data_IF_329358533740
#
_entry.id   IF_329358533740
#
_cell.length_a   1.000
_cell.length_b   1.000
_cell.length_c   1.000
_cell.angle_alpha   90.00
_cell.angle_beta   90.00
_cell.angle_gamma   90.00
#
_symmetry.space_group_name_H-M   'P 1'
#
loop_
_entity.id
_entity.type
_entity.pdbx_description
1 polymer ?
#
# COMPACT_ATOMS: atom_id res chain seq x y z
N UNK A 1 -9.44 2.39 -22.69
CA UNK A 1 -8.31 1.99 -21.91
C UNK A 1 -8.60 0.92 -20.81
N UNK A 2 -7.79 -0.32 -20.64
CA UNK A 2 -8.22 -1.37 -19.26
C UNK A 2 -8.02 -0.26 -18.22
N UNK A 3 -8.56 -0.59 -17.10
CA UNK A 3 -9.05 -0.18 -15.86
C UNK A 3 -8.42 -0.78 -14.59
N UNK A 4 -7.52 -0.42 -13.74
CA UNK A 4 -7.11 -0.82 -12.92
C UNK A 4 -7.04 -0.27 -11.03
N UNK A 5 -7.42 -1.10 -10.42
CA UNK A 5 -7.23 -1.16 -8.90
C UNK A 5 -5.52 -0.56 -8.50
N UNK A 6 -5.05 0.34 -7.63
CA UNK A 6 -3.95 0.06 -7.04
C UNK A 6 -3.59 0.39 -5.73
N UNK A 7 -3.88 -0.31 -4.95
CA UNK A 7 -3.69 -0.20 -3.23
C UNK A 7 -2.38 0.46 -3.04
N UNK A 8 -1.92 1.59 -1.80
CA UNK A 8 -0.84 1.97 -2.26
C UNK A 8 -0.55 2.11 0.01
N UNK A 9 -0.29 1.56 0.65
CA UNK A 9 -0.30 2.01 2.29
C UNK A 9 1.37 2.84 2.18
N UNK A 10 1.40 3.50 3.27
CA UNK A 10 2.15 4.44 3.47
C UNK A 10 2.15 5.83 2.34
N UNK A 11 1.01 6.00 2.10
CA UNK A 11 1.30 6.66 0.44
C UNK A 11 1.48 8.03 1.31
N UNK A 12 1.77 9.16 1.91
CA UNK A 12 1.94 9.89 2.61
C UNK A 12 3.60 9.93 2.67
N UNK A 13 4.25 8.78 2.58
CA UNK A 13 5.46 8.69 2.90
C UNK A 13 6.55 9.24 1.33
N UNK A 14 7.68 9.24 1.70
CA UNK A 14 9.12 9.49 0.57
C UNK A 14 8.89 8.97 -0.84
N UNK A 15 8.53 7.18 -0.33
CA UNK A 15 8.93 6.50 -1.32
C UNK A 15 7.61 6.28 -2.15
N UNK A 16 6.57 6.99 -1.56
CA UNK A 16 5.19 6.98 -2.05
C UNK A 16 4.72 8.01 -2.57
N UNK A 17 5.67 9.35 -2.25
CA UNK A 17 5.59 10.31 -3.15
C UNK A 17 6.51 10.16 -4.59
N UNK A 18 7.69 9.28 -4.56
CA UNK A 18 8.08 9.44 -5.62
C UNK A 18 7.49 8.43 -6.45
N UNK A 19 6.74 7.48 -6.43
CA UNK A 19 6.28 6.07 -6.53
C UNK A 19 4.45 6.70 -7.09
N UNK A 20 4.23 7.38 -6.72
CA UNK A 20 2.46 7.77 -7.06
C UNK A 20 2.54 8.41 -8.60
N UNK A 21 3.06 9.38 -8.53
CA UNK A 21 3.04 10.12 -10.30
C UNK A 21 3.31 8.88 -11.09
N UNK A 22 4.70 7.73 -11.07
CA UNK A 22 4.82 6.45 -12.09
C UNK A 22 3.95 5.88 -12.15
N UNK A 23 2.98 5.61 -11.46
CA UNK A 23 1.93 4.84 -11.55
C UNK A 23 0.96 5.38 -12.57
N UNK A 24 0.71 6.58 -12.20
CA UNK A 24 -0.53 7.39 -12.66
C UNK A 24 -0.25 8.19 -14.13
N UNK A 25 1.43 8.02 -14.47
CA UNK A 25 1.82 8.32 -15.69
C UNK A 25 1.54 7.70 -17.19
N UNK A 26 1.43 6.37 -16.96
CA UNK A 26 1.57 5.39 -17.79
C UNK A 26 2.60 5.21 -18.01
N UNK A 27 3.90 5.00 -17.49
CA UNK A 27 4.79 4.35 -17.01
C UNK A 27 5.11 2.98 -16.95
N UNK A 28 3.88 2.83 -15.92
CA UNK A 28 4.17 1.58 -15.24
C UNK A 28 3.49 0.26 -15.51
N UNK A 29 1.86 0.69 -15.77
CA UNK A 29 1.04 -0.13 -16.62
C UNK A 29 1.23 0.20 -18.11
N UNK A 30 1.54 1.13 -18.44
CA UNK A 30 1.31 1.34 -20.21
C UNK A 30 0.37 2.73 -20.37
N UNK A 31 0.73 2.96 -21.23
CA UNK A 31 -0.21 4.34 -21.54
C UNK A 31 -1.70 3.96 -22.24
N UNK A 32 -2.06 2.98 -22.21
CA UNK A 32 -3.36 2.51 -22.49
C UNK A 32 -4.57 1.40 -21.86
N UNK A 33 -3.41 1.94 -20.14
CA UNK A 33 -4.06 1.74 -18.66
C UNK A 33 -4.40 3.16 -18.01
N UNK A 34 -5.35 2.93 -17.32
CA UNK A 34 -6.05 3.59 -16.65
C UNK A 34 -5.86 3.67 -15.24
N UNK A 35 -5.46 4.27 -14.35
CA UNK A 35 -4.98 3.59 -12.92
C UNK A 35 -5.95 4.38 -11.48
N UNK A 36 -6.78 3.19 -10.86
CA UNK A 36 -7.49 4.27 -10.02
C UNK A 36 -6.52 4.43 -8.72
N UNK A 37 -6.45 4.75 -7.76
CA UNK A 37 -5.14 4.74 -6.91
C UNK A 37 -6.52 4.79 -5.96
N UNK A 38 -5.97 4.21 -4.77
CA UNK A 38 -6.94 3.52 -3.11
C UNK A 38 -5.30 3.94 -2.19
N UNK A 39 -4.79 5.42 -1.69
CA UNK A 39 -4.20 5.45 -0.84
C UNK A 39 -4.43 5.09 0.84
N UNK A 40 -3.44 4.43 1.17
CA UNK A 40 -4.00 4.56 3.12
C UNK A 40 -2.38 4.92 3.98
N UNK A 41 -3.23 5.44 4.57
CA UNK A 41 -2.55 5.93 5.99
C UNK A 41 -2.84 6.04 6.85
N UNK A 42 -2.30 6.32 7.84
CA UNK A 42 -3.06 6.14 9.08
C UNK A 42 -3.54 7.63 9.73
N UNK A 43 -4.42 8.00 10.24
CA UNK A 43 -5.23 8.88 10.79
C UNK A 43 -4.26 10.28 11.09
N UNK A 44 -3.28 10.38 11.55
CA UNK A 44 -3.29 11.43 12.24
C UNK A 44 -2.14 12.33 10.75
N UNK A 45 -1.66 11.36 9.63
CA UNK A 45 -1.09 11.68 8.30
C UNK A 45 -2.04 11.91 6.95
N UNK A 46 -3.32 11.84 7.83
CA UNK A 46 -4.32 11.53 6.20
C UNK A 46 -4.32 13.83 5.46
N UNK A 47 -4.37 14.61 7.10
CA UNK A 47 -4.34 15.69 5.94
C UNK A 47 -2.98 15.89 5.39
N UNK A 48 -1.84 15.37 5.75
CA UNK A 48 -0.46 15.52 4.76
C UNK A 48 -1.07 14.78 2.97
N UNK A 49 -1.35 13.70 3.53
CA UNK A 49 -2.03 12.55 2.04
C UNK A 49 -2.68 13.14 1.38
N UNK A 50 -3.66 14.07 2.01
CA UNK A 50 -4.10 14.70 0.74
C UNK A 50 -3.96 16.11 0.36
N UNK A 51 -2.38 16.48 0.73
CA UNK A 51 -1.49 17.91 0.05
C UNK A 51 -1.18 16.73 -1.19
N UNK A 52 -0.59 15.63 -1.18
CA UNK A 52 -0.12 15.26 -2.08
C UNK A 52 -1.14 14.13 -3.18
N UNK A 53 -2.47 14.25 -2.64
CA UNK A 53 -3.29 14.15 -3.38
C UNK A 53 -4.18 15.05 -4.20
N UNK A 54 -3.41 16.60 -4.07
CA UNK A 54 -4.10 17.76 -4.53
C UNK A 54 -2.67 17.77 -6.00
N UNK A 55 -1.37 17.66 -5.64
CA UNK A 55 -0.11 17.51 -6.25
C UNK A 55 -0.66 16.54 -7.67
N UNK A 56 -1.02 15.45 -6.93
CA UNK A 56 -1.18 14.33 -8.42
C UNK A 56 -2.10 14.52 -9.27
N UNK A 57 -3.54 15.60 -8.48
CA UNK A 57 -4.34 15.90 -9.11
C UNK A 57 -4.02 16.89 -10.57
N UNK A 58 -3.23 17.92 -10.24
CA UNK A 58 -2.52 19.46 -10.49
C UNK A 58 -1.63 18.38 -11.17
N UNK A 59 -1.17 17.38 -11.82
CA UNK A 59 -0.45 17.06 -12.83
C UNK A 59 -0.88 16.32 -14.04
N UNK A 60 -2.25 16.28 -14.32
CA UNK A 60 -3.24 16.48 -14.82
C UNK A 60 -2.87 14.59 -16.19
N UNK A 61 -2.20 13.73 -15.60
CA UNK A 61 -2.25 12.57 -16.04
C UNK A 61 -3.14 11.79 -16.91
N UNK A 62 -3.32 11.94 -18.41
CA UNK A 62 -4.70 11.14 -18.66
C UNK A 62 -4.34 9.77 -18.23
N UNK A 63 -3.64 9.17 -17.90
CA UNK A 63 -3.48 8.00 -17.30
C UNK A 63 -4.52 7.65 -16.00
N UNK A 64 -4.40 8.92 -15.28
CA UNK A 64 -5.22 9.06 -14.03
C UNK A 64 -6.62 9.00 -14.07
N UNK A 65 -6.72 7.93 -12.91
CA UNK A 65 -8.65 7.83 -12.91
C UNK A 65 -8.85 8.52 -11.66
N UNK A 66 -9.74 7.96 -10.50
CA UNK A 66 -10.06 7.98 -9.18
C UNK A 66 -8.71 8.32 -8.49
N UNK A 67 -8.67 8.85 -7.19
CA UNK A 67 -7.84 8.73 -6.46
C UNK A 67 -8.64 8.97 -5.12
N UNK A 68 -8.63 7.77 -4.66
CA UNK A 68 -9.20 7.88 -2.79
C UNK A 68 -7.89 7.49 -1.87
N UNK A 69 -8.14 8.89 -0.37
CA UNK A 69 -7.54 8.26 0.49
C UNK A 69 -8.24 8.25 1.68
N UNK A 70 -7.83 7.20 2.41
CA UNK A 70 -8.44 6.55 3.75
C UNK A 70 -7.56 5.95 4.30
N UNK A 71 -7.92 5.90 5.89
CA UNK A 71 -7.47 5.23 7.04
C UNK A 71 -7.81 3.79 6.91
N UNK A 72 -8.52 3.04 6.38
CA UNK A 72 -9.41 1.97 6.56
C UNK A 72 -8.86 1.04 5.10
N UNK A 73 -8.62 0.27 5.88
CA UNK A 73 -7.18 -1.07 4.97
C UNK A 73 -9.02 -1.95 3.89
N UNK A 74 -9.98 -2.23 4.32
CA UNK A 74 -10.93 -3.00 3.71
C UNK A 74 -11.43 -1.82 2.78
N UNK A 75 -11.63 -0.85 3.22
CA UNK A 75 -12.08 0.17 1.81
C UNK A 75 -11.24 0.30 0.67
N UNK A 76 -9.93 0.23 1.11
CA UNK A 76 -9.07 0.41 -0.08
C UNK A 76 -8.73 -0.74 -0.45
N UNK A 77 -8.77 -2.00 0.04
CA UNK A 77 -8.44 -3.60 -0.48
C UNK A 77 -9.75 -3.39 -1.06
N UNK A 78 -10.94 -3.26 -1.67
CA UNK A 78 -11.97 -3.52 -2.50
C UNK A 78 -11.60 -3.29 -3.73
N UNK A 79 -11.60 -4.85 -4.17
CA UNK A 79 -11.49 -5.17 -5.67
C UNK A 79 -9.80 -4.32 -6.30
N UNK A 80 -9.23 -4.56 -5.75
CA UNK A 80 -7.59 -4.02 -5.80
C UNK A 80 -7.10 -5.60 -7.07
N UNK A 81 -6.25 -4.63 -7.82
CA UNK A 81 -5.56 -5.25 -8.89
C UNK A 81 -4.17 -5.83 -8.51
N UNK A 82 -3.85 -4.58 -7.26
CA UNK A 82 -2.09 -4.29 -7.38
C UNK A 82 -2.41 -4.07 -6.01
N UNK A 83 -1.33 -4.35 -4.82
CA UNK A 83 -1.05 -3.75 -3.63
C UNK A 83 -0.10 -3.40 -3.32
N UNK A 84 0.84 -2.24 -3.07
CA UNK A 84 1.76 -2.46 -3.20
C UNK A 84 2.21 -2.07 -1.52
N UNK A 85 2.20 -2.46 -0.55
CA UNK A 85 2.50 -2.62 1.12
C UNK A 85 3.62 -1.61 1.15
N UNK A 86 3.90 -0.47 1.22
CA UNK A 86 5.24 0.43 1.27
C UNK A 86 4.73 0.65 2.76
N UNK A 87 3.94 0.82 3.20
CA UNK A 87 3.95 1.65 4.71
C UNK A 87 4.68 0.70 5.63
N UNK A 88 5.35 0.84 6.52
CA UNK A 88 5.93 0.00 8.30
C UNK A 88 6.56 0.71 9.02
N UNK A 89 6.68 0.44 10.12
CA UNK A 89 6.68 1.39 11.19
C UNK A 89 8.69 0.82 11.25
N UNK A 90 9.26 2.22 11.38
CA UNK A 90 10.67 2.58 10.97
C UNK A 90 11.31 1.86 12.20
N UNK A 91 12.37 1.88 12.40
CA UNK A 91 13.76 1.79 13.65
C UNK A 91 13.54 3.16 14.40
N UNK A 92 13.41 3.62 15.79
CA UNK A 92 13.82 4.30 17.00
C UNK A 92 12.37 5.22 17.10
N UNK A 93 11.36 4.60 16.66
CA UNK A 93 10.11 5.29 17.24
C UNK A 93 9.46 4.97 18.47
N UNK A 94 9.26 5.79 19.00
CA UNK A 94 8.04 5.46 20.44
C UNK A 94 6.83 4.71 20.26
N UNK A 95 6.48 3.93 20.31
CA UNK A 95 5.03 3.47 20.28
C UNK A 95 4.52 3.12 21.83
N UNK A 96 3.82 3.34 22.50
CA UNK A 96 2.72 3.35 23.87
C UNK A 96 4.24 3.59 25.30
N UNK A 97 4.92 4.43 24.94
CA UNK A 97 6.23 4.47 25.60
C UNK A 97 7.29 3.62 25.71
N UNK A 98 7.08 2.76 24.79
CA UNK A 98 8.40 1.90 24.19
C UNK A 98 9.13 2.26 23.02
N UNK A 99 10.39 2.31 22.82
CA UNK A 99 10.91 2.49 22.31
C UNK A 99 11.26 1.31 21.17
N UNK A 100 10.64 1.58 19.64
CA UNK A 100 11.17 0.56 18.81
C UNK A 100 12.92 -0.02 18.08
N UNK A 101 13.33 -0.47 18.91
CA UNK A 101 14.85 -0.71 18.24
C UNK A 101 15.24 -1.74 18.11
N UNK A 102 14.98 -2.50 18.23
CA UNK A 102 15.23 -4.16 18.24
C UNK A 102 14.39 -5.39 17.36
N UNK A 103 14.89 -5.79 16.35
CA UNK A 103 14.10 -6.49 15.40
C UNK A 103 12.66 -7.28 15.86
N UNK A 104 13.11 -7.79 16.98
CA UNK A 104 11.95 -8.28 17.57
C UNK A 104 10.66 -7.48 17.28
N UNK A 105 10.98 -6.34 18.05
CA UNK A 105 10.24 -4.75 18.11
C UNK A 105 9.44 -4.73 17.23
N UNK A 106 10.24 -4.69 15.93
CA UNK A 106 10.03 -4.22 14.90
C UNK A 106 8.50 -5.33 13.89
N UNK A 107 9.32 -6.78 14.02
CA UNK A 107 8.75 -7.87 13.76
C UNK A 107 7.55 -8.10 14.39
N UNK A 108 6.92 -7.73 15.43
CA UNK A 108 6.11 -7.77 16.39
C UNK A 108 4.98 -6.32 15.96
N UNK A 109 5.36 -5.41 15.77
CA UNK A 109 4.56 -4.15 15.32
C UNK A 109 4.10 -4.04 14.19
N UNK A 110 5.18 -4.47 13.24
CA UNK A 110 4.63 -4.69 11.94
C UNK A 110 3.59 -5.91 11.50
N UNK A 111 4.10 -6.82 12.18
CA UNK A 111 3.31 -8.43 11.96
C UNK A 111 1.63 -8.04 12.24
N UNK A 112 1.54 -7.32 12.77
CA UNK A 112 0.24 -6.75 13.12
C UNK A 112 -0.92 -5.94 11.99
N UNK A 113 -0.11 -5.21 11.50
CA UNK A 113 -0.28 -4.46 10.62
C UNK A 113 -0.47 -5.20 8.87
N UNK A 114 0.89 -6.08 8.75
CA UNK A 114 0.69 -6.99 7.95
C UNK A 114 -0.36 -8.20 7.59
N UNK A 115 -0.50 -9.18 9.00
CA UNK A 115 -2.08 -9.77 8.80
C UNK A 115 -2.90 -9.22 8.69
N UNK A 116 -3.56 -7.85 9.36
CA UNK A 116 -4.87 -7.01 8.52
C UNK A 116 -4.75 -6.44 7.26
N UNK A 117 -3.67 -6.45 6.75
CA UNK A 117 -3.58 -6.22 5.22
C UNK A 117 -3.38 -7.55 4.45
N UNK A 118 -3.06 -8.54 5.32
CA UNK A 118 -3.20 -9.73 4.43
C UNK A 118 -4.90 -10.32 4.37
N UNK A 119 -5.75 -10.30 5.51
CA UNK A 119 -7.00 -10.19 5.96
C UNK A 119 -7.57 -9.72 4.57
N UNK A 120 -7.46 -8.43 5.00
CA UNK A 120 -8.50 -7.25 4.21
C UNK A 120 -8.02 -7.50 2.25
N UNK A 121 -7.06 -7.70 2.01
CA UNK A 121 -6.82 -8.38 0.62
C UNK A 121 -7.25 -9.26 0.25
N UNK A 122 -7.14 -10.29 0.63
CA UNK A 122 -7.50 -11.89 0.70
C UNK A 122 -9.27 -11.78 0.66
N UNK A 123 -9.70 -11.19 1.38
CA UNK A 123 -11.63 -11.10 1.25
C UNK A 123 -11.95 -10.31 0.71
N UNK A 124 -11.04 -8.92 -0.01
CA UNK A 124 -11.65 -8.03 -0.73
C UNK A 124 -11.24 -7.82 -2.00
N UNK A 125 -9.76 -8.25 -2.02
CA UNK A 125 -8.80 -7.46 -3.52
C UNK A 125 -9.45 -8.22 -4.61
N UNK A 126 -9.22 -8.56 -5.91
CA UNK A 126 -9.04 -9.14 -6.79
C UNK A 126 -9.09 -10.85 -6.69
N UNK A 127 -9.33 -11.91 -6.88
CA UNK A 127 -8.92 -13.48 -6.79
C UNK A 127 -7.43 -13.55 -7.20
N UNK A 128 -7.09 -12.65 -8.54
CA UNK A 128 -5.60 -13.00 -8.99
C UNK A 128 -4.93 -11.48 -8.42
N UNK A 129 -5.01 -10.64 -7.73
CA UNK A 129 -4.29 -9.49 -7.33
C UNK A 129 -2.94 -9.65 -7.25
N UNK A 130 -1.81 -8.99 -7.55
CA UNK A 130 -0.54 -8.99 -7.03
C UNK A 130 -0.34 -8.62 -6.04
N UNK A 131 0.53 -8.84 -5.15
CA UNK A 131 0.89 -7.56 -4.08
C UNK A 131 2.58 -7.76 -3.86
N UNK A 132 2.98 -6.37 -3.81
CA UNK A 132 4.43 -6.25 -3.86
C UNK A 132 4.65 -5.79 -1.96
N UNK A 133 5.63 -6.17 -1.81
CA UNK A 133 5.31 -5.51 -0.16
C UNK A 133 6.93 -4.93 0.03
N UNK A 134 6.94 -3.80 0.50
CA UNK A 134 8.43 -2.71 0.40
C UNK A 134 8.76 -2.65 1.71
N UNK A 135 7.67 -2.76 2.26
CA UNK A 135 7.68 -2.54 3.94
C UNK A 135 8.81 -3.15 4.92
N UNK A 136 9.60 -2.80 5.37
CA UNK A 136 10.78 -3.47 5.58
C UNK A 136 10.16 -4.50 7.34
N UNK A 137 10.20 -5.69 7.80
CA UNK A 137 11.28 -6.57 7.04
C UNK A 137 10.43 -7.03 6.40
N UNK A 138 10.71 -6.75 4.64
CA UNK A 138 9.69 -7.03 3.34
C UNK A 138 9.61 -8.47 3.22
N UNK A 139 10.56 -9.37 3.17
CA UNK A 139 10.13 -10.66 3.17
C UNK A 139 9.48 -11.71 4.19
N UNK A 140 9.79 -11.00 6.02
CA UNK A 140 8.70 -11.64 7.01
C UNK A 140 7.11 -11.21 6.55
N UNK A 141 7.13 -9.59 6.18
CA UNK A 141 6.22 -8.88 6.15
C UNK A 141 5.50 -9.98 4.98
N UNK A 142 5.69 -9.61 3.82
CA UNK A 142 5.05 -10.94 2.88
C UNK A 142 4.76 -12.07 3.07
N UNK A 143 5.87 -12.72 4.14
CA UNK A 143 5.26 -14.20 4.48
C UNK A 143 3.83 -13.59 5.50
N UNK A 144 3.86 -13.30 6.24
CA UNK A 144 2.66 -12.79 6.98
C UNK A 144 1.46 -12.22 6.63
N UNK A 145 1.63 -11.57 5.45
CA UNK A 145 -0.07 -10.89 4.67
C UNK A 145 0.15 -11.94 3.95
N UNK A 146 0.49 -12.83 2.99
CA UNK A 146 0.42 -14.41 2.68
C UNK A 146 0.12 -15.19 3.27
N UNK A 147 0.54 -15.35 4.95
CA UNK A 147 -0.50 -16.55 5.77
C UNK A 147 -1.80 -16.21 6.17
N UNK A 148 -2.12 -14.63 6.45
CA UNK A 148 -3.18 -14.40 6.73
C UNK A 148 -4.58 -13.94 5.11
N UNK A 149 -4.20 -13.88 3.96
CA UNK A 149 -5.00 -13.37 2.96
C UNK A 149 -6.26 -14.51 2.90
N UNK A 150 -6.02 -16.06 3.31
CA UNK A 150 -6.44 -16.90 2.72
C UNK A 150 -6.81 -17.58 1.14
N UNK A 151 -6.61 -16.65 0.22
CA UNK A 151 -6.28 -16.26 -1.04
C UNK A 151 -5.19 -16.90 -1.44
N UNK A 152 -4.95 -18.05 -2.20
CA UNK A 152 -4.01 -19.10 -2.81
C UNK A 152 -3.76 -18.70 -4.25
N UNK A 153 -4.51 -17.84 -4.79
CA UNK A 153 -4.13 -17.37 -6.46
C UNK A 153 -3.53 -16.03 -6.31
N UNK A 154 -3.98 -15.34 -5.12
CA UNK A 154 -3.15 -13.88 -5.23
C UNK A 154 -1.41 -14.27 -5.22
N UNK A 155 -0.79 -13.55 -6.27
CA UNK A 155 0.86 -13.15 -6.01
C UNK A 155 1.27 -11.97 -5.17
N UNK A 156 1.90 -12.74 -3.84
CA UNK A 156 2.41 -12.06 -2.67
C UNK A 156 3.96 -11.93 -3.34
N UNK A 157 4.82 -10.81 -3.17
CA UNK A 157 6.24 -10.88 -3.56
C UNK A 157 6.66 -9.64 -2.92
N UNK A 158 8.09 -9.78 -2.16
CA UNK A 158 8.75 -9.02 -1.28
C UNK A 158 9.89 -8.48 -2.44
N UNK A 159 10.18 -7.31 -2.18
CA UNK A 159 11.30 -6.13 -2.60
C UNK A 159 12.29 -6.10 -1.71
N UNK A 160 13.70 -6.79 -1.71
CA UNK A 160 14.32 -6.71 -0.79
C UNK A 160 15.55 -5.74 -1.07
#
# INVERSE_FOLDING_TARGET
>A
MKEINVLVTGAAGQISYSLLPRLISGETFGSNTKVNLKLVEIPPVLDKLQGTVLELEDCGFSNCGSIMSTSDINEAAEDCDWALLVGSIPRGITINGKKIEERGDLLHVNGGIFTDQGNAIGTKGKEDAKILVVGNPANTNALIGKSNSNNNSQLWMAMT
#
